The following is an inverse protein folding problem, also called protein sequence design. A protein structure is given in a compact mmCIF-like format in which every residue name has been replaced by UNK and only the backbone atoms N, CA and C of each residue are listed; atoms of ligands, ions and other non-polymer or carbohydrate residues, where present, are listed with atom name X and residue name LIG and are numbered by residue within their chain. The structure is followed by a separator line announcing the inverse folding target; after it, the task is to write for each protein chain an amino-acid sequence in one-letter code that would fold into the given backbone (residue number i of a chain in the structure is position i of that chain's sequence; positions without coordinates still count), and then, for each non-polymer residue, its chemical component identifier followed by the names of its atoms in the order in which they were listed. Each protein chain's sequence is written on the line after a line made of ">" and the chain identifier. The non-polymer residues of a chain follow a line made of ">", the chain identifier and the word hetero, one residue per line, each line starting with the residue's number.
data_IF_098861023111
#
_entry.id   IF_098861023111
#
_cell.length_a   1.000
_cell.length_b   1.000
_cell.length_c   1.000
_cell.angle_alpha   90.00
_cell.angle_beta   90.00
_cell.angle_gamma   90.00
#
_symmetry.space_group_name_H-M   'P 1'
#
loop_
_entity.id
_entity.type
_entity.pdbx_description
1 polymer ?
#
# COMPACT_ATOMS: atom_id res chain seq x y z
N UNK A 1 -0.59 2.39 -34.25
CA UNK A 1 0.90 1.97 -32.92
C UNK A 1 0.63 2.21 -31.65
N UNK A 2 0.55 1.21 -30.97
CA UNK A 2 -0.05 0.80 -29.45
C UNK A 2 1.60 1.45 -28.55
N UNK A 3 0.85 2.53 -28.05
CA UNK A 3 2.22 2.61 -27.03
C UNK A 3 2.36 1.73 -26.29
N UNK A 4 3.70 1.05 -26.32
CA UNK A 4 3.68 0.17 -24.90
C UNK A 4 4.51 1.42 -23.42
N UNK A 5 3.33 1.41 -22.86
CA UNK A 5 3.02 2.33 -21.82
C UNK A 5 3.07 0.87 -20.68
N UNK A 6 4.34 0.91 -19.98
CA UNK A 6 5.22 -0.07 -18.64
C UNK A 6 4.93 1.40 -17.95
N UNK A 7 3.50 1.45 -17.52
CA UNK A 7 3.49 2.77 -16.30
C UNK A 7 4.11 2.66 -15.45
N UNK A 8 5.26 3.25 -15.52
CA UNK A 8 6.26 3.99 -14.55
C UNK A 8 5.65 3.85 -13.15
N UNK A 9 5.99 3.16 -11.95
CA UNK A 9 5.55 3.55 -10.28
C UNK A 9 6.43 5.24 -10.54
N UNK A 10 5.61 6.36 -9.84
CA UNK A 10 5.64 7.66 -9.79
C UNK A 10 5.63 7.45 -8.17
N UNK A 11 6.86 8.39 -7.71
CA UNK A 11 6.63 8.80 -6.35
C UNK A 11 6.28 10.53 -6.69
N UNK A 12 4.65 10.33 -6.06
CA UNK A 12 3.88 11.67 -6.14
C UNK A 12 4.23 12.68 -4.93
N UNK A 13 5.36 13.80 -5.19
CA UNK A 13 5.70 14.76 -4.68
C UNK A 13 4.31 16.16 -4.60
N UNK A 14 3.37 16.14 -3.98
CA UNK A 14 2.08 16.53 -3.81
C UNK A 14 1.35 15.62 -4.68
N UNK A 15 0.08 15.19 -3.73
CA UNK A 15 -1.10 14.56 -4.44
C UNK A 15 -1.81 14.96 -5.18
N UNK A 16 -1.68 15.06 -6.30
CA UNK A 16 -2.57 15.71 -7.44
C UNK A 16 -3.16 14.99 -8.18
N UNK A 17 -4.10 14.40 -7.88
CA UNK A 17 -5.40 13.37 -8.59
C UNK A 17 -5.60 13.28 -9.26
N UNK A 18 -5.26 13.78 -10.42
CA UNK A 18 -4.86 13.96 -11.64
C UNK A 18 -3.96 13.24 -12.50
N UNK A 19 -2.85 12.43 -11.98
CA UNK A 19 -1.93 11.91 -12.17
C UNK A 19 -2.01 10.49 -11.62
N UNK A 20 -3.41 9.87 -10.89
CA UNK A 20 -3.83 8.89 -10.74
C UNK A 20 -3.44 7.84 -11.57
N UNK A 21 -5.02 8.54 -12.60
CA UNK A 21 -5.51 7.49 -13.53
C UNK A 21 -4.27 7.37 -14.95
N UNK A 22 -2.95 7.94 -14.46
CA UNK A 22 -1.81 7.77 -15.37
C UNK A 22 -0.60 7.19 -15.06
N UNK A 23 -0.80 6.85 -13.94
CA UNK A 23 1.03 6.28 -13.52
C UNK A 23 0.31 5.20 -12.24
N UNK A 24 1.12 4.23 -12.12
CA UNK A 24 0.87 2.90 -10.96
C UNK A 24 1.75 4.36 -9.41
N UNK A 25 0.65 4.17 -8.48
CA UNK A 25 1.42 4.53 -7.32
C UNK A 25 1.87 3.50 -6.02
N UNK A 26 2.98 3.83 -5.67
CA UNK A 26 3.26 3.01 -4.67
C UNK A 26 3.32 3.72 -3.24
N UNK A 27 3.44 2.83 -2.35
CA UNK A 27 2.95 3.76 -0.82
C UNK A 27 4.47 4.32 0.17
N UNK A 28 4.99 5.87 0.08
CA UNK A 28 5.80 5.54 0.85
C UNK A 28 5.19 6.82 1.75
N UNK A 29 6.15 6.90 3.27
CA UNK A 29 5.68 7.95 3.86
C UNK A 29 7.10 8.74 4.18
N UNK A 30 8.21 8.32 3.56
CA UNK A 30 9.70 9.04 4.11
C UNK A 30 9.67 8.92 5.60
N UNK A 31 9.32 7.90 6.52
CA UNK A 31 9.68 7.08 7.53
C UNK A 31 11.08 7.93 8.16
N UNK A 32 11.60 8.64 9.08
CA UNK A 32 12.70 9.02 8.92
C UNK A 32 12.68 10.54 9.01
N UNK A 33 11.66 10.95 8.74
CA UNK A 33 11.33 11.92 8.95
C UNK A 33 10.51 12.83 9.91
N UNK A 34 9.51 11.65 9.45
CA UNK A 34 8.10 11.14 10.35
C UNK A 34 8.28 10.31 11.50
N UNK A 35 7.60 10.59 12.33
CA UNK A 35 7.50 9.65 13.97
C UNK A 35 7.70 8.31 13.14
N UNK A 36 8.31 7.35 13.62
CA UNK A 36 8.33 5.47 13.27
C UNK A 36 6.93 5.50 14.16
N UNK A 37 6.13 4.15 13.45
CA UNK A 37 5.19 3.52 13.86
C UNK A 37 3.92 5.07 13.71
N UNK A 38 3.89 5.77 12.70
CA UNK A 38 2.89 6.92 12.31
C UNK A 38 2.52 6.47 10.62
N UNK A 39 3.27 5.22 10.36
CA UNK A 39 3.15 4.98 8.82
C UNK A 39 1.87 5.11 8.01
N UNK A 40 0.59 4.59 9.25
CA UNK A 40 -0.45 4.28 8.68
C UNK A 40 -1.13 5.67 7.92
N UNK A 41 -0.91 6.21 9.21
CA UNK A 41 -1.48 7.69 8.64
C UNK A 41 -1.22 8.09 6.90
N UNK A 42 -0.44 7.70 6.66
CA UNK A 42 -0.23 8.01 5.02
C UNK A 42 -1.82 7.37 4.27
N UNK A 43 -1.75 6.40 4.66
CA UNK A 43 -3.40 6.03 3.90
C UNK A 43 -4.08 6.46 4.05
N UNK A 44 -4.17 7.77 5.40
CA UNK A 44 -5.38 8.53 5.59
C UNK A 44 -5.28 9.25 4.76
N UNK A 45 -4.01 10.10 4.30
CA UNK A 45 -3.76 11.64 3.64
C UNK A 45 -4.04 10.81 2.05
N UNK A 46 -4.00 9.88 1.46
CA UNK A 46 -3.79 9.69 0.53
C UNK A 46 -5.30 9.65 -0.49
N UNK A 47 -6.41 8.60 1.21
CA UNK A 47 -7.71 9.08 0.69
C UNK A 47 -8.41 10.04 0.83
N UNK A 48 -7.75 11.09 1.84
CA UNK A 48 -8.16 12.27 2.10
C UNK A 48 -8.18 13.27 0.33
N UNK A 49 -6.62 12.52 -0.09
CA UNK A 49 -6.10 13.89 -0.80
C UNK A 49 -7.10 12.83 -2.64
N UNK A 50 -7.93 12.16 -2.19
CA UNK A 50 -8.93 11.39 -3.58
C UNK A 50 -8.65 10.14 -3.72
N UNK A 51 -7.84 9.33 -3.32
CA UNK A 51 -7.50 7.81 -3.81
C UNK A 51 -8.94 7.27 -3.02
N UNK A 52 -9.36 5.59 -3.57
CA UNK A 52 -10.38 5.15 -3.21
C UNK A 52 -9.05 4.41 -2.14
N UNK A 53 -10.13 3.65 -1.32
CA UNK A 53 -9.80 2.85 -0.31
C UNK A 53 -8.91 1.54 -1.36
N UNK A 54 -9.21 0.75 -1.87
CA UNK A 54 -9.01 0.21 -2.52
C UNK A 54 -7.51 0.27 -3.27
N UNK A 55 -7.44 1.45 -3.98
CA UNK A 55 -6.10 1.93 -4.38
C UNK A 55 -5.07 2.01 -3.68
N UNK A 56 -5.42 3.02 -2.51
CA UNK A 56 -4.31 2.95 -1.25
C UNK A 56 -4.09 1.85 -0.92
N UNK A 57 -4.85 0.78 -0.51
CA UNK A 57 -4.44 -0.75 -0.52
C UNK A 57 -3.75 -1.36 -1.63
N UNK A 58 -3.88 -1.08 -2.92
CA UNK A 58 -3.32 -1.53 -3.83
C UNK A 58 -1.12 -0.92 -4.17
N UNK A 59 -1.94 0.61 -3.74
CA UNK A 59 -0.54 1.36 -3.64
C UNK A 59 0.52 0.79 -2.44
N UNK A 60 -0.13 0.39 -1.35
CA UNK A 60 0.64 -0.09 -0.45
C UNK A 60 1.20 -1.70 -0.26
N UNK A 61 0.71 -2.59 -1.63
CA UNK A 61 0.83 -4.24 -1.44
C UNK A 61 1.09 -4.39 -2.82
N UNK A 62 0.53 -3.87 -3.71
CA UNK A 62 1.07 -4.76 -5.26
C UNK A 62 1.94 -3.79 -6.09
N UNK A 63 1.65 -2.63 -5.69
CA UNK A 63 2.53 -1.13 -6.49
C UNK A 63 3.75 -1.58 -5.93
N UNK A 64 3.68 -1.69 -4.22
CA UNK A 64 4.93 -1.30 -3.73
C UNK A 64 5.56 -2.92 -4.05
N UNK A 65 5.08 -4.38 -4.10
CA UNK A 65 6.04 -5.55 -4.56
C UNK A 65 6.98 -5.06 -6.04
N UNK A 66 5.52 -4.60 -7.10
CA UNK A 66 6.36 -4.18 -8.16
C UNK A 66 7.36 -3.14 -8.72
N UNK A 67 7.51 -1.99 -7.65
CA UNK A 67 8.52 -0.83 -7.20
C UNK A 67 9.60 -2.02 -6.98
N UNK A 68 9.54 -2.50 -6.17
CA UNK A 68 10.90 -3.55 -5.64
C UNK A 68 11.05 -4.74 -6.49
N UNK A 69 10.92 -5.10 -7.67
CA UNK A 69 10.87 -6.39 -8.60
C UNK A 69 10.41 -7.76 -7.53
N UNK A 70 9.80 -6.99 -6.33
CA UNK A 70 9.47 -8.98 -5.38
C UNK A 70 7.89 -9.09 -5.94
N UNK A 71 7.16 -8.66 -7.38
CA UNK A 71 5.85 -9.25 -7.45
C UNK A 71 5.50 -10.93 -7.57
N UNK A 72 6.83 -11.77 -7.64
CA UNK A 72 6.70 -13.02 -7.33
C UNK A 72 6.89 -13.45 -5.77
N UNK A 73 6.91 -12.65 -4.98
CA UNK A 73 7.45 -13.21 -3.71
C UNK A 73 5.92 -12.39 -3.08
N UNK A 74 5.71 -11.44 -2.80
CA UNK A 74 5.25 -10.54 -1.84
C UNK A 74 3.84 -9.70 -2.87
N UNK A 75 3.05 -9.14 -1.79
CA UNK A 75 2.19 -7.69 -2.98
C UNK A 75 0.83 -8.53 -2.86
N UNK A 76 0.73 -9.99 -2.82
CA UNK A 76 -0.75 -10.65 -2.52
C UNK A 76 -1.06 -11.40 -1.81
N UNK A 77 -1.97 -12.09 -1.11
CA UNK A 77 -2.14 -13.46 -0.80
C UNK A 77 -2.91 -14.50 -1.51
N UNK A 78 -1.47 -15.39 -2.31
CA UNK A 78 -1.94 -16.23 -3.65
C UNK A 78 -0.79 -17.43 -2.77
N UNK A 79 -0.74 -18.33 -3.19
CA UNK A 79 0.21 -19.85 -3.09
C UNK A 79 1.73 -19.34 -3.37
N UNK A 80 2.47 -19.52 -2.94
CA UNK A 80 4.21 -19.72 -3.10
C UNK A 80 4.41 -18.36 -3.07
N UNK A 81 3.44 -17.13 -2.25
CA UNK A 81 4.09 -16.05 -1.94
C UNK A 81 4.58 -16.24 -0.13
N UNK A 82 5.20 -15.09 0.26
CA UNK A 82 5.37 -15.00 1.50
C UNK A 82 4.32 -15.07 2.49
N UNK A 83 3.89 -15.28 3.28
CA UNK A 83 3.03 -14.99 4.22
C UNK A 83 3.47 -14.15 5.29
N UNK A 84 3.07 -12.77 4.61
CA UNK A 84 3.07 -11.49 5.37
C UNK A 84 1.55 -11.02 5.16
N UNK A 85 1.31 -10.99 6.31
CA UNK A 85 -0.62 -10.37 6.49
C UNK A 85 -0.87 -9.84 7.88
N UNK A 86 -1.73 -8.44 7.01
CA UNK A 86 -2.19 -7.68 8.81
C UNK A 86 -3.40 -7.69 8.75
N UNK A 87 -4.03 -7.53 9.88
CA UNK A 87 -5.54 -8.12 9.88
C UNK A 87 -6.13 -6.89 11.43
N UNK A 88 -7.51 -6.29 10.57
CA UNK A 88 -7.78 -5.03 11.20
C UNK A 88 -9.46 -5.54 11.82
N UNK A 89 -10.08 -5.27 12.84
CA UNK A 89 -11.07 -5.53 13.43
C UNK A 89 -12.34 -5.20 12.23
N UNK A 90 -12.02 -3.62 11.63
CA UNK A 90 -12.81 -3.26 10.92
C UNK A 90 -12.09 -3.16 9.24
N UNK A 91 -13.28 -3.72 8.53
CA UNK A 91 -12.51 -3.22 6.91
C UNK A 91 -11.75 -2.49 6.38
N UNK A 92 -10.65 -1.87 6.41
CA UNK A 92 -10.15 -1.20 5.48
C UNK A 92 -10.59 -0.74 4.32
N UNK A 93 -11.65 -1.23 3.54
CA UNK A 93 -12.33 -0.76 2.43
C UNK A 93 -13.50 -0.05 2.72
N UNK A 94 -13.60 0.12 3.72
CA UNK A 94 -15.42 0.63 4.85
C UNK A 94 -14.55 2.07 5.72
N UNK A 95 -13.51 1.71 5.72
CA UNK A 95 -12.81 2.69 6.60
C UNK A 95 -11.34 2.92 6.57
N UNK A 96 -10.76 3.26 5.46
CA UNK A 96 -9.21 3.22 5.81
C UNK A 96 -8.96 3.80 7.02
N UNK A 97 -9.31 4.06 8.20
CA UNK A 97 -8.67 4.33 9.26
C UNK A 97 -8.64 3.21 10.06
N UNK A 98 -8.97 2.43 9.46
CA UNK A 98 -8.93 0.53 9.94
C UNK A 98 -7.49 0.25 10.37
N UNK A 99 -6.80 1.06 9.09
CA UNK A 99 -5.11 0.45 9.04
C UNK A 99 -4.04 1.46 10.38
N UNK A 100 -4.63 2.30 11.09
CA UNK A 100 -4.46 2.76 12.20
C UNK A 100 -4.48 1.90 13.42
N UNK A 101 -5.33 1.03 13.23
CA UNK A 101 -5.47 -0.02 14.62
C UNK A 101 -5.24 -1.80 14.29
N UNK A 102 -4.19 -2.01 13.42
CA UNK A 102 -3.57 -3.36 13.21
C UNK A 102 -3.71 -4.34 14.54
N UNK A 103 -4.83 -5.16 14.62
CA UNK A 103 -4.66 -6.18 15.79
C UNK A 103 -4.02 -7.31 15.64
N UNK A 104 -3.55 -7.84 14.55
CA UNK A 104 -2.82 -8.72 14.23
C UNK A 104 -1.99 -8.50 12.99
N UNK A 105 -0.65 -8.87 13.35
CA UNK A 105 0.90 -9.15 12.40
C UNK A 105 1.48 -10.30 12.49
N UNK A 106 1.60 -11.13 11.13
CA UNK A 106 2.63 -11.74 10.43
C UNK A 106 3.42 -11.79 9.63
N UNK A 107 4.37 -12.16 10.11
CA UNK A 107 5.54 -12.05 8.64
C UNK A 107 6.20 -13.41 8.85
N UNK A 108 6.30 -14.14 7.23
CA UNK A 108 7.13 -14.95 7.46
C UNK A 108 6.49 -16.30 7.66
N UNK A 109 5.00 -15.70 7.72
CA UNK A 109 4.50 -17.54 8.57
C UNK A 109 4.60 -17.45 9.89
N UNK A 110 5.18 -16.37 10.36
CA UNK A 110 5.66 -15.92 12.33
C UNK A 110 4.66 -15.12 12.37
N UNK A 111 3.60 -14.98 13.75
CA UNK A 111 2.95 -14.45 14.40
C UNK A 111 3.52 -13.26 15.12
N UNK A 112 3.70 -11.94 15.07
CA UNK A 112 4.18 -11.07 16.08
C UNK A 112 3.21 -10.45 16.78
N UNK A 113 2.07 -9.94 16.72
CA UNK A 113 0.94 -9.50 17.03
C UNK A 113 -0.36 -9.88 16.67
N UNK A 114 -0.73 -10.13 18.30
CA UNK A 114 -2.48 -10.59 18.52
C UNK A 114 -3.23 -9.63 19.11
#
# INVERSE_FOLDING_TARGET
>A
GAMNRNPAICAIRNFDTRFIGFCKVAYGTDSGVSIHGTNAQEAVLMHEAGMTEMDVIVSATVNSADLLDKTSSLGTIEVGKQADIIATDQSPLDNIEALLSVGFVMKGGKVYKQ
#
